data_IF_154248118087
#
_entry.id   IF_154248118087
#
_cell.length_a   1.000
_cell.length_b   1.000
_cell.length_c   1.000
_cell.angle_alpha   90.00
_cell.angle_beta   90.00
_cell.angle_gamma   90.00
#
_symmetry.space_group_name_H-M   'P 1'
#
loop_
_entity.id
_entity.type
_entity.pdbx_description
1 polymer ?
#
# COMPACT_ATOMS: atom_id res chain seq x y z
N UNK A 1 1.21 10.82 -20.46
CA UNK A 1 -0.29 10.46 -19.98
C UNK A 1 -0.03 9.69 -19.01
N UNK A 2 -0.62 9.76 -17.62
CA UNK A 2 0.05 9.47 -16.43
C UNK A 2 -1.49 9.00 -15.30
N UNK A 3 -1.05 8.53 -14.44
CA UNK A 3 -1.88 7.65 -13.25
C UNK A 3 -1.52 8.96 -12.06
N UNK A 4 -2.61 10.25 -11.87
CA UNK A 4 -2.75 10.98 -10.79
C UNK A 4 -2.45 10.41 -9.44
N UNK A 5 -3.48 10.02 -8.99
CA UNK A 5 -3.62 9.36 -7.77
C UNK A 5 -3.57 7.86 -8.09
N UNK A 6 -3.00 7.20 -7.13
CA UNK A 6 -3.27 5.57 -6.79
C UNK A 6 -2.69 5.79 -5.41
N UNK A 7 -3.89 5.68 -4.72
CA UNK A 7 -4.61 4.69 -3.36
C UNK A 7 -4.17 3.81 -2.79
N UNK A 8 -3.51 2.82 -2.38
CA UNK A 8 -3.49 1.68 -2.03
C UNK A 8 -3.88 1.54 -0.26
N UNK A 9 -5.13 0.88 0.06
CA UNK A 9 -5.15 0.63 1.52
C UNK A 9 -5.17 -0.71 1.61
N UNK A 10 -4.77 -1.33 2.97
CA UNK A 10 -4.63 -2.35 3.06
C UNK A 10 -5.61 -2.81 4.22
N UNK A 11 -6.23 -4.19 4.32
CA UNK A 11 -7.27 -4.83 5.07
C UNK A 11 -6.89 -5.83 6.07
N UNK A 12 -7.59 -6.08 6.65
CA UNK A 12 -7.24 -6.79 7.89
C UNK A 12 -8.74 -7.65 8.26
N UNK A 13 -8.66 -8.91 8.04
CA UNK A 13 -9.75 -9.38 8.74
C UNK A 13 -10.49 -9.37 10.37
N UNK A 14 -11.49 -8.98 10.85
CA UNK A 14 -12.03 -9.09 12.09
C UNK A 14 -12.21 -10.50 12.31
N UNK A 15 -11.81 -10.79 13.37
CA UNK A 15 -12.15 -12.39 13.91
C UNK A 15 -13.33 -12.06 14.39
N UNK A 16 -14.37 -13.55 14.45
CA UNK A 16 -15.03 -13.89 14.56
C UNK A 16 -15.47 -14.03 16.26
N UNK A 17 -15.30 -13.01 17.41
CA UNK A 17 -15.42 -12.75 18.45
C UNK A 17 -16.88 -13.17 18.47
N UNK A 18 -17.80 -14.06 18.48
CA UNK A 18 -18.95 -14.21 19.18
C UNK A 18 -20.09 -13.37 19.47
N UNK A 19 -21.09 -14.14 18.65
CA UNK A 19 -22.25 -13.18 18.82
C UNK A 19 -22.43 -11.94 18.04
N UNK A 20 -23.16 -12.25 17.17
CA UNK A 20 -23.64 -11.08 16.46
C UNK A 20 -22.66 -10.35 15.20
N UNK A 21 -21.66 -11.25 14.92
CA UNK A 21 -20.64 -10.18 13.89
C UNK A 21 -21.14 -10.26 11.98
N UNK A 22 -21.30 -9.61 12.11
CA UNK A 22 -20.85 -8.94 10.27
C UNK A 22 -19.51 -9.20 10.15
N UNK A 23 -19.26 -10.09 9.40
CA UNK A 23 -17.99 -10.90 8.48
C UNK A 23 -17.18 -8.98 8.37
N UNK A 24 -16.06 -8.39 8.94
CA UNK A 24 -15.86 -7.63 8.77
C UNK A 24 -14.16 -7.27 8.48
N UNK A 25 -13.79 -6.15 7.92
CA UNK A 25 -12.70 -5.76 7.09
C UNK A 25 -12.24 -4.62 8.10
N UNK A 26 -11.05 -4.36 8.67
CA UNK A 26 -10.36 -3.18 9.36
C UNK A 26 -9.74 -2.59 7.98
N UNK A 27 -9.22 -1.37 7.79
CA UNK A 27 -8.24 -0.58 7.08
C UNK A 27 -7.06 -0.61 8.13
N UNK A 28 -6.34 -0.91 7.36
CA UNK A 28 -4.99 -0.87 7.88
C UNK A 28 -3.76 -0.30 7.00
N UNK A 29 -2.75 0.66 7.46
CA UNK A 29 -1.80 1.50 6.97
C UNK A 29 -1.12 0.64 5.70
N UNK A 30 -0.93 1.20 4.44
CA UNK A 30 -0.10 0.80 3.56
C UNK A 30 0.69 1.80 2.99
N UNK A 31 1.65 1.39 2.86
CA UNK A 31 3.00 2.01 2.45
C UNK A 31 3.25 2.19 1.34
N UNK A 32 3.42 3.29 0.23
CA UNK A 32 3.98 3.18 -1.13
C UNK A 32 5.26 2.95 -1.69
N UNK A 33 6.69 2.59 -1.64
CA UNK A 33 7.89 2.79 -1.66
C UNK A 33 8.22 2.59 -3.46
N UNK A 34 8.68 3.76 -4.03
CA UNK A 34 9.08 5.11 -3.37
C UNK A 34 7.67 5.95 -3.37
N UNK A 35 7.51 7.16 -3.10
CA UNK A 35 6.14 7.96 -2.89
C UNK A 35 5.47 8.23 -4.26
N UNK A 36 4.46 8.04 -4.89
CA UNK A 36 3.97 7.54 -5.79
C UNK A 36 4.14 8.86 -7.12
N UNK A 37 4.92 8.73 -8.05
CA UNK A 37 4.95 9.06 -9.25
C UNK A 37 4.87 9.26 -10.38
N UNK A 38 3.63 10.32 -11.20
CA UNK A 38 3.43 9.74 -12.77
C UNK A 38 4.49 8.94 -13.10
N UNK A 39 5.75 9.48 -13.54
CA UNK A 39 6.92 8.61 -13.79
C UNK A 39 7.36 7.18 -13.48
N UNK A 40 7.67 7.05 -12.37
CA UNK A 40 7.84 5.59 -11.88
C UNK A 40 6.58 4.43 -12.21
N UNK A 41 7.48 3.21 -12.52
CA UNK A 41 6.25 2.41 -12.83
C UNK A 41 6.65 1.47 -11.91
N UNK A 42 7.44 1.20 -11.18
CA UNK A 42 8.03 0.20 -10.11
C UNK A 42 7.67 0.51 -8.84
N UNK A 43 7.12 -0.04 -8.08
CA UNK A 43 7.06 0.36 -6.56
C UNK A 43 7.03 -1.09 -5.38
N UNK A 44 7.25 -0.78 -4.68
CA UNK A 44 6.74 -1.52 -3.44
C UNK A 44 6.08 -1.13 -2.40
N UNK A 45 5.02 -2.19 -2.03
CA UNK A 45 3.75 -2.30 -1.30
C UNK A 45 3.93 -2.82 0.08
N UNK A 46 4.49 -2.18 1.17
CA UNK A 46 4.35 -2.21 2.35
C UNK A 46 3.25 -2.16 3.27
N UNK A 47 2.79 -4.23 3.46
CA UNK A 47 1.33 -3.84 4.32
C UNK A 47 1.72 -4.86 5.60
N UNK A 48 0.93 -4.70 6.55
CA UNK A 48 1.13 -5.44 8.10
C UNK A 48 0.78 -7.11 7.36
N UNK A 49 1.28 -7.75 8.36
CA UNK A 49 1.18 -9.11 7.73
C UNK A 49 0.17 -9.77 7.98
N UNK A 50 -0.84 -9.25 8.73
CA UNK A 50 -2.39 -9.96 9.11
C UNK A 50 -2.96 -9.65 7.73
N UNK A 51 -2.30 -9.15 6.51
CA UNK A 51 -3.41 -8.00 5.53
C UNK A 51 -3.91 -9.33 4.43
N UNK A 52 -5.08 -9.70 4.27
CA UNK A 52 -5.99 -10.52 3.71
C UNK A 52 -6.38 -10.28 2.11
N UNK A 53 -6.24 -8.39 1.62
CA UNK A 53 -6.41 -7.80 0.62
C UNK A 53 -6.16 -6.58 1.03
N UNK A 54 -6.13 -5.53 -0.59
CA UNK A 54 -5.44 -4.52 -1.03
C UNK A 54 -6.70 -3.79 -1.66
N UNK A 55 -7.09 -2.78 -1.10
CA UNK A 55 -8.24 -2.03 -1.72
C UNK A 55 -7.20 -0.86 -3.00
N UNK A 56 -7.28 -0.84 -4.05
CA UNK A 56 -6.77 -0.29 -4.94
C UNK A 56 -7.47 0.65 -5.61
N UNK A 57 -7.42 1.68 -5.73
CA UNK A 57 -7.88 3.12 -6.36
C UNK A 57 -6.91 3.39 -7.11
N UNK A 58 -7.23 3.65 -8.45
CA UNK A 58 -6.27 4.58 -9.94
C UNK A 58 -7.24 5.47 -10.21
N UNK A 59 -6.98 6.79 -11.03
CA UNK A 59 -7.57 7.59 -11.63
C UNK A 59 -6.74 8.23 -12.57
N UNK A 60 -7.54 8.11 -14.35
CA UNK A 60 -6.89 8.84 -15.03
C UNK A 60 -7.20 10.24 -15.55
N UNK A 61 -6.43 10.97 -15.32
CA UNK A 61 -6.24 12.36 -16.03
C UNK A 61 -6.83 12.63 -17.04
N UNK A 62 -6.61 11.96 -17.89
CA UNK A 62 -7.31 12.31 -19.79
C UNK A 62 -8.96 11.23 -19.72
N UNK A 63 -9.64 11.05 -20.93
CA UNK A 63 -11.13 10.30 -21.49
C UNK A 63 -10.46 8.88 -21.21
N UNK A 64 -8.99 8.48 -21.54
CA UNK A 64 -8.54 7.02 -21.19
C UNK A 64 -9.59 6.13 -19.71
N UNK A 65 -9.27 4.80 -19.63
CA UNK A 65 -9.55 4.39 -18.54
C UNK A 65 -8.39 3.73 -17.96
N UNK A 66 -8.43 2.72 -16.40
CA UNK A 66 -7.60 2.36 -15.75
C UNK A 66 -8.34 1.00 -15.98
N UNK A 67 -7.01 0.01 -16.19
CA UNK A 67 -6.92 -1.65 -15.89
C UNK A 67 -6.49 -2.21 -14.53
N UNK A 68 -7.44 -2.35 -13.58
CA UNK A 68 -6.68 -2.74 -12.54
C UNK A 68 -6.59 -4.26 -12.30
N UNK A 69 -5.54 -4.86 -12.43
CA UNK A 69 -5.41 -7.01 -12.91
C UNK A 69 -6.58 -7.07 -13.96
N UNK A 70 -5.96 -6.40 -14.85
CA UNK A 70 -6.74 -6.19 -16.35
C UNK A 70 -8.19 -5.90 -16.30
N UNK A 71 -8.88 -5.48 -15.45
CA UNK A 71 -10.37 -5.35 -15.43
C UNK A 71 -10.43 -3.69 -14.94
N UNK A 72 -11.35 -2.89 -16.20
CA UNK A 72 -11.29 -1.55 -16.00
C UNK A 72 -12.12 -1.72 -15.43
N UNK A 73 -11.70 -0.40 -14.48
CA UNK A 73 -12.61 0.62 -13.31
C UNK A 73 -10.96 1.18 -12.55
N UNK A 74 -11.80 1.78 -11.54
CA UNK A 74 -10.99 3.18 -11.12
C UNK A 74 -10.63 2.44 -9.47
N UNK A 75 -11.41 1.56 -8.85
CA UNK A 75 -11.20 0.64 -8.20
C UNK A 75 -11.10 -0.89 -7.64
N UNK A 76 -10.49 -1.50 -7.47
CA UNK A 76 -10.39 -2.87 -7.34
C UNK A 76 -9.77 -3.51 -5.89
N UNK A 77 -10.51 -4.57 -5.02
CA UNK A 77 -10.02 -5.06 -4.17
C UNK A 77 -9.18 -6.34 -4.79
N UNK A 78 -7.90 -6.22 -4.30
CA UNK A 78 -7.21 -7.46 -4.82
C UNK A 78 -7.29 -8.70 -3.28
N UNK A 79 -6.92 -9.72 -3.69
CA UNK A 79 -6.11 -10.54 -2.08
C UNK A 79 -5.39 -10.78 -2.09
N UNK A 80 -4.54 -10.35 -1.15
CA UNK A 80 -3.24 -10.53 -0.55
C UNK A 80 -2.90 -12.16 -0.29
N UNK A 81 -2.57 -13.15 -1.17
CA UNK A 81 -2.49 -14.65 -0.31
C UNK A 81 -1.33 -14.77 0.42
N UNK A 82 -0.07 -13.90 -0.21
CA UNK A 82 1.30 -14.03 0.41
C UNK A 82 2.14 -12.73 -0.05
N UNK A 83 3.26 -12.87 0.60
CA UNK A 83 4.71 -11.71 0.16
C UNK A 83 4.78 -12.11 -1.36
N UNK A 84 5.07 -10.54 -1.88
CA UNK A 84 5.43 -10.64 -3.11
C UNK A 84 4.43 -10.98 -4.11
N UNK A 85 3.12 -10.33 -4.08
CA UNK A 85 1.72 -10.70 -4.51
C UNK A 85 2.44 -9.62 -5.83
N UNK A 86 2.15 -9.35 -6.75
CA UNK A 86 2.09 -8.45 -8.08
C UNK A 86 0.66 -8.06 -8.59
N UNK A 87 0.81 -6.25 -8.42
CA UNK A 87 -0.76 -6.19 -8.76
C UNK A 87 0.17 -4.95 -9.63
N UNK A 88 -1.05 -5.03 -11.08
CA UNK A 88 -0.90 -4.65 -11.65
C UNK A 88 -1.71 -3.19 -12.35
N UNK A 89 -1.43 -2.05 -12.90
CA UNK A 89 -2.78 -1.52 -12.93
C UNK A 89 -2.38 -0.39 -14.55
N UNK A 90 -2.86 -0.52 -15.49
CA UNK A 90 -2.61 -0.13 -16.76
C UNK A 90 -3.61 0.58 -17.42
N UNK A 91 -2.80 2.07 -17.22
CA UNK A 91 -3.60 3.55 -18.05
C UNK A 91 -3.52 2.84 -19.63
N UNK A 92 -4.79 3.38 -20.15
CA UNK A 92 -5.27 3.22 -21.73
C UNK A 92 -5.60 4.38 -21.78
N UNK A 93 -5.55 4.70 -23.25
CA UNK A 93 -6.19 6.22 -23.76
C UNK A 93 -7.51 5.93 -24.34
N UNK A 94 -8.26 6.84 -24.80
CA UNK A 94 -9.77 6.58 -25.12
C UNK A 94 -10.16 5.50 -26.25
N UNK A 95 -9.15 5.25 -27.00
CA UNK A 95 -8.94 3.96 -28.14
C UNK A 95 -8.51 2.73 -27.52
N UNK A 96 -8.34 2.64 -26.16
CA UNK A 96 -8.25 1.35 -25.35
C UNK A 96 -6.86 0.83 -25.72
N UNK A 97 -5.65 1.85 -26.27
CA UNK A 97 -4.37 1.80 -26.67
C UNK A 97 -3.85 2.08 -24.93
N UNK A 98 -3.08 0.80 -24.76
CA UNK A 98 -1.87 0.61 -23.89
C UNK A 98 -1.11 2.12 -23.66
N UNK A 99 -0.62 2.92 -22.49
CA UNK A 99 0.13 3.87 -22.44
C UNK A 99 1.08 3.48 -21.51
N UNK A 100 0.86 3.16 -20.24
CA UNK A 100 1.24 2.78 -18.91
C UNK A 100 0.77 2.09 -18.47
N UNK A 101 2.25 1.00 -17.72
CA UNK A 101 1.85 -0.12 -16.82
C UNK A 101 2.55 0.24 -15.22
N UNK A 102 2.17 0.43 -14.50
CA UNK A 102 2.46 0.46 -12.87
C UNK A 102 2.31 -0.87 -12.46
N UNK A 103 3.43 -1.48 -11.84
CA UNK A 103 3.77 -2.61 -11.18
C UNK A 103 4.10 -2.85 -9.76
N UNK A 104 3.09 -3.15 -8.75
CA UNK A 104 3.38 -3.27 -7.60
C UNK A 104 3.63 -4.59 -7.10
N UNK A 105 4.88 -4.37 -6.21
CA UNK A 105 5.73 -5.67 -5.27
C UNK A 105 4.79 -5.50 -3.56
N UNK A 106 4.06 -6.31 -3.88
CA UNK A 106 3.49 -6.37 -2.15
C UNK A 106 3.96 -6.99 -1.15
N UNK A 107 4.58 -6.34 0.13
CA UNK A 107 5.40 -7.11 0.40
C UNK A 107 4.77 -7.08 2.05
N UNK A 108 4.51 -8.24 2.67
CA UNK A 108 3.74 -8.36 4.16
C UNK A 108 5.16 -7.96 5.18
N UNK A 109 4.63 -7.13 6.13
CA UNK A 109 5.72 -7.52 7.09
C UNK A 109 5.85 -8.87 7.66
N UNK A 110 7.07 -8.98 9.03
CA UNK A 110 7.13 -10.23 9.69
C UNK A 110 6.07 -9.67 10.83
N UNK A 111 5.02 -10.94 11.37
CA UNK A 111 3.98 -10.52 12.24
C UNK A 111 5.14 -10.62 13.90
N UNK A 112 4.04 -9.00 14.39
CA UNK A 112 4.64 -8.09 15.54
C UNK A 112 5.32 -6.84 15.10
N UNK A 113 5.93 -6.27 13.70
CA UNK A 113 6.38 -5.72 13.45
C UNK A 113 5.13 -4.32 13.15
N UNK A 114 5.85 -3.18 13.42
CA UNK A 114 4.87 -1.55 13.23
C UNK A 114 5.54 -0.85 12.86
N UNK A 115 5.52 -0.40 11.53
CA UNK A 115 6.40 0.97 11.25
C UNK A 115 5.79 2.34 11.47
N UNK A 116 6.43 3.09 12.36
CA UNK A 116 6.59 4.12 12.75
C UNK A 116 7.04 4.98 11.73
N UNK A 117 5.92 6.36 11.05
CA UNK A 117 6.76 7.34 10.24
C UNK A 117 7.03 8.22 11.09
N UNK A 118 8.09 8.74 11.46
CA UNK A 118 8.57 10.01 11.74
C UNK A 118 8.87 10.92 10.78
N UNK A 119 7.90 11.94 10.62
CA UNK A 119 7.82 13.23 9.75
C UNK A 119 8.72 13.91 10.42
N UNK A 120 10.03 14.24 10.22
CA UNK A 120 10.74 15.49 10.58
C UNK A 120 10.68 16.83 9.48
N UNK A 121 9.84 17.33 9.66
CA UNK A 121 10.38 18.63 8.39
C UNK A 121 11.55 19.01 8.89
N UNK A 122 12.31 18.74 8.03
CA UNK A 122 13.53 19.85 7.92
C UNK A 122 13.27 21.32 7.77
N UNK A 123 13.63 22.38 7.84
CA UNK A 123 13.14 23.77 7.09
C UNK A 123 13.83 24.19 5.51
N UNK A 124 14.16 23.13 5.27
CA UNK A 124 14.72 23.41 3.81
C UNK A 124 13.95 22.04 2.76
N UNK A 125 12.54 22.60 2.07
CA UNK A 125 11.80 22.46 0.88
C UNK A 125 11.73 21.04 0.54
N UNK A 126 12.35 20.07 1.46
CA UNK A 126 12.39 18.51 0.95
C UNK A 126 11.92 17.60 2.71
N UNK A 127 10.61 17.18 2.57
CA UNK A 127 10.58 16.44 3.60
C UNK A 127 11.17 14.78 3.52
N UNK A 128 12.19 14.75 4.38
CA UNK A 128 13.00 13.59 5.03
C UNK A 128 12.07 12.75 5.81
N UNK A 129 11.36 12.16 5.31
CA UNK A 129 10.76 10.82 6.03
C UNK A 129 11.56 9.55 6.20
N UNK A 130 11.91 9.38 7.87
CA UNK A 130 12.93 8.54 7.91
C UNK A 130 12.44 7.47 8.82
N UNK A 131 12.51 6.44 7.73
CA UNK A 131 11.56 5.13 8.57
C UNK A 131 12.63 4.50 9.64
N UNK A 132 12.37 4.34 10.14
CA UNK A 132 12.41 3.36 11.66
C UNK A 132 11.81 1.97 11.64
N UNK A 133 12.44 0.88 11.36
CA UNK A 133 11.50 -0.19 12.16
C UNK A 133 11.96 -0.64 13.59
N UNK A 134 11.01 -1.25 14.02
CA UNK A 134 10.73 -1.42 15.49
C UNK A 134 10.37 -2.72 15.57
N UNK A 135 11.41 -3.62 16.02
CA UNK A 135 10.90 -4.83 15.96
C UNK A 135 10.25 -4.94 17.28
N UNK A 136 9.40 -5.53 17.94
CA UNK A 136 8.85 -6.16 18.88
C UNK A 136 9.94 -6.54 19.78
N UNK A 137 11.17 -6.33 20.36
CA UNK A 137 11.99 -6.90 21.56
C UNK A 137 10.80 -7.30 22.60
N UNK A 138 10.86 -8.28 22.91
CA UNK A 138 9.82 -9.09 23.62
C UNK A 138 11.40 -9.26 24.45
N UNK A 139 12.00 -8.53 25.84
CA UNK A 139 12.72 -8.25 26.88
C UNK A 139 14.27 -7.76 26.48
N UNK A 140 14.69 -7.20 27.42
CA UNK A 140 15.83 -7.02 28.24
C UNK A 140 16.83 -5.95 27.70
N UNK A 141 16.71 -4.65 28.07
CA UNK A 141 17.95 -4.54 28.31
C UNK A 141 17.46 -2.85 29.08
N UNK A 142 17.56 -2.63 30.93
CA UNK A 142 17.06 -1.49 31.40
C UNK A 142 18.74 -0.45 30.52
N UNK A 143 18.49 0.41 30.50
CA UNK A 143 19.67 1.39 30.44
C UNK A 143 19.25 2.64 31.21
N UNK A 144 19.82 2.64 32.41
CA UNK A 144 20.07 3.95 32.99
C UNK A 144 20.72 5.17 32.75
N UNK A 145 20.40 6.25 32.30
CA UNK A 145 20.79 7.41 32.04
C UNK A 145 21.39 8.02 33.37
N UNK A 146 22.66 8.08 33.39
CA UNK A 146 23.49 9.11 34.32
C UNK A 146 24.09 10.26 33.60
#
# INVERSE_FOLDING_TARGET
>A
MSVNLLQIDAEVSLGDGTSMQVDGFKQVPAMITPPFSPEVTEYTVDVPSATVRIRVNGMSYSHGCVKIQGVQGNMRTIDIPASGTQVSVAQHDPDDVLKKTYSFTVNKSVPGESYFNVVIASPTDEALQIFGRLSSLHRACSVLIT
#
